data_IF_070560351541
#
_entry.id   IF_070560351541
#
_cell.length_a   1.000
_cell.length_b   1.000
_cell.length_c   1.000
_cell.angle_alpha   90.00
_cell.angle_beta   90.00
_cell.angle_gamma   90.00
#
_symmetry.space_group_name_H-M   'P 1'
#
loop_
_entity.id
_entity.type
_entity.pdbx_description
1 polymer ?
#
# COMPACT_ATOMS: atom_id res chain seq x y z
N UNK A 1 5.80 -15.18 18.10
CA UNK A 1 4.27 -14.32 18.68
C UNK A 1 3.28 -14.83 17.30
N UNK A 2 2.37 -14.90 18.05
CA UNK A 2 1.22 -15.62 17.37
C UNK A 2 0.42 -14.41 16.70
N UNK A 3 0.36 -14.27 15.07
CA UNK A 3 -0.52 -13.73 14.51
C UNK A 3 -1.78 -14.77 13.97
N UNK A 4 -2.82 -14.66 14.08
CA UNK A 4 -3.57 -15.59 13.08
C UNK A 4 -5.24 -14.46 13.16
N UNK A 5 -5.63 -14.65 11.93
CA UNK A 5 -6.54 -14.62 11.26
C UNK A 5 -6.84 -15.79 10.98
N UNK A 6 -7.11 -16.82 12.01
CA UNK A 6 -7.16 -18.59 12.15
C UNK A 6 -8.23 -18.69 11.17
N UNK A 7 -7.32 -19.85 10.19
CA UNK A 7 -7.93 -20.93 9.62
C UNK A 7 -6.94 -21.84 9.49
N UNK A 8 -5.67 -21.95 10.03
CA UNK A 8 -4.85 -22.72 10.25
C UNK A 8 -3.43 -22.86 9.43
N UNK A 9 -2.47 -23.66 9.36
CA UNK A 9 -1.24 -23.43 8.58
C UNK A 9 -1.64 -24.63 7.46
N UNK A 10 -0.68 -24.41 6.25
CA UNK A 10 -1.27 -24.54 5.16
C UNK A 10 0.11 -24.74 4.25
N UNK A 11 0.09 -25.85 3.10
CA UNK A 11 1.11 -25.27 1.85
C UNK A 11 0.85 -23.88 1.01
N UNK A 12 2.02 -23.41 0.94
CA UNK A 12 2.17 -21.96 0.20
C UNK A 12 1.13 -22.32 -1.23
N UNK A 13 0.39 -21.69 -1.52
CA UNK A 13 -0.44 -21.81 -2.46
C UNK A 13 -1.70 -22.00 -2.30
N UNK A 14 -2.27 -22.99 -1.13
CA UNK A 14 -3.91 -23.74 -0.95
C UNK A 14 -4.58 -22.69 -0.20
N UNK A 15 -4.36 -22.01 1.01
CA UNK A 15 -4.95 -21.39 2.08
C UNK A 15 -4.44 -20.13 1.79
N UNK A 16 -5.62 -19.04 2.41
CA UNK A 16 -5.13 -17.95 2.44
C UNK A 16 -5.25 -17.55 4.48
N UNK A 17 -3.79 -16.97 4.64
CA UNK A 17 -3.49 -16.90 6.37
C UNK A 17 -2.53 -15.23 6.82
N UNK A 18 -3.87 -14.57 7.12
CA UNK A 18 -3.11 -12.94 7.21
C UNK A 18 -2.10 -13.29 8.47
N UNK A 19 -0.92 -12.66 8.09
CA UNK A 19 0.19 -12.60 8.14
C UNK A 19 1.07 -11.27 8.43
N UNK A 20 0.93 -10.65 9.34
CA UNK A 20 1.32 -8.81 10.18
C UNK A 20 2.63 -9.12 10.27
N UNK A 21 3.49 -10.08 10.73
CA UNK A 21 4.49 -10.81 12.04
C UNK A 21 5.64 -10.89 10.70
N UNK A 22 6.60 -11.66 10.94
CA UNK A 22 7.93 -12.02 10.52
C UNK A 22 7.78 -12.67 9.03
N UNK A 23 7.08 -12.86 8.60
CA UNK A 23 6.58 -13.51 6.90
C UNK A 23 6.91 -12.07 6.06
N UNK A 24 6.27 -11.60 6.27
CA UNK A 24 5.77 -10.02 5.32
C UNK A 24 7.01 -9.26 5.84
N UNK A 25 8.18 -9.38 6.81
CA UNK A 25 8.81 -8.62 7.25
C UNK A 25 10.49 -9.26 6.10
N UNK A 26 10.12 -10.38 5.50
CA UNK A 26 11.11 -10.68 4.57
C UNK A 26 11.14 -9.88 3.21
N UNK A 27 10.39 -8.47 3.25
CA UNK A 27 10.15 -8.07 2.22
C UNK A 27 11.25 -6.52 2.30
N UNK A 28 11.45 -5.85 3.90
CA UNK A 28 12.42 -5.14 3.59
C UNK A 28 14.17 -6.19 4.01
N UNK A 29 14.37 -7.66 4.14
CA UNK A 29 15.16 -8.19 3.88
C UNK A 29 15.52 -8.10 2.41
N UNK A 30 14.18 -8.05 1.52
CA UNK A 30 14.69 -7.93 -0.16
C UNK A 30 14.81 -6.60 -0.53
N UNK A 31 14.35 -5.83 0.21
CA UNK A 31 14.91 -4.54 -0.09
C UNK A 31 16.33 -4.27 0.21
N UNK A 32 16.96 -4.58 1.33
CA UNK A 32 18.12 -4.56 1.56
C UNK A 32 19.22 -5.15 0.68
N UNK A 33 19.02 -6.47 0.14
CA UNK A 33 19.49 -7.22 -0.91
C UNK A 33 19.61 -6.45 -1.80
N UNK A 34 18.90 -6.09 -2.74
CA UNK A 34 18.60 -5.16 -4.27
C UNK A 34 19.09 -3.80 -3.95
N UNK A 35 19.03 -2.95 -2.89
CA UNK A 35 19.39 -1.48 -2.68
C UNK A 35 20.57 -1.21 -2.04
N UNK A 36 21.36 -2.10 -1.35
CA UNK A 36 22.65 -1.87 -0.69
C UNK A 36 23.87 -0.94 -1.75
N UNK A 37 23.80 -1.43 -2.29
CA UNK A 37 25.04 -1.00 -3.64
C UNK A 37 24.64 0.55 -3.41
N UNK A 38 23.79 1.33 -3.15
CA UNK A 38 23.40 2.60 -3.46
C UNK A 38 22.70 3.37 -1.62
N UNK A 39 22.72 2.70 -0.70
CA UNK A 39 21.67 2.79 0.22
C UNK A 39 22.25 2.31 1.69
N UNK A 40 22.46 2.83 2.49
CA UNK A 40 22.79 2.22 3.85
C UNK A 40 21.58 1.09 4.39
N UNK A 41 20.48 1.55 4.33
CA UNK A 41 19.51 0.82 4.91
C UNK A 41 17.82 1.12 3.75
N UNK A 42 17.21 -0.23 3.64
CA UNK A 42 15.88 -0.32 3.73
C UNK A 42 14.53 1.14 3.93
N UNK A 43 15.07 1.56 4.50
CA UNK A 43 14.78 3.31 5.44
C UNK A 43 15.36 4.06 4.68
N UNK A 44 16.46 4.19 4.31
CA UNK A 44 16.93 5.45 3.34
C UNK A 44 16.52 5.13 2.07
N UNK A 45 16.52 3.83 1.39
CA UNK A 45 15.95 3.62 -0.04
C UNK A 45 14.63 4.33 0.58
N UNK A 46 13.85 3.83 1.02
CA UNK A 46 11.96 4.14 0.96
C UNK A 46 11.90 5.64 1.43
N UNK A 47 12.94 6.06 1.90
CA UNK A 47 12.73 7.54 2.24
C UNK A 47 13.10 8.57 1.20
N UNK A 48 13.77 8.20 0.49
CA UNK A 48 14.71 8.78 -0.60
C UNK A 48 13.27 8.79 -2.31
N UNK A 49 12.96 7.02 -2.54
CA UNK A 49 12.12 6.89 -3.68
C UNK A 49 10.85 6.86 -3.05
N UNK A 50 10.32 6.89 -2.64
CA UNK A 50 9.06 7.03 -2.10
C UNK A 50 8.40 8.33 -0.74
N UNK A 51 8.86 8.14 0.20
CA UNK A 51 8.22 9.04 1.11
C UNK A 51 8.53 10.45 1.02
N UNK A 52 9.85 10.93 0.54
CA UNK A 52 10.24 12.21 0.58
C UNK A 52 9.52 12.77 -1.23
N UNK A 53 9.19 12.25 -1.98
CA UNK A 53 8.24 12.32 -2.90
C UNK A 53 7.44 12.89 -3.06
N UNK A 54 6.41 11.97 -1.86
CA UNK A 54 5.29 11.88 -1.88
C UNK A 54 5.14 13.45 -1.21
N UNK A 55 5.88 13.63 -0.46
CA UNK A 55 5.60 14.46 0.55
C UNK A 55 5.22 14.49 2.08
N UNK A 56 5.80 12.67 2.17
CA UNK A 56 5.67 12.36 3.91
C UNK A 56 7.13 12.05 4.30
N UNK A 57 7.85 12.72 4.24
CA UNK A 57 8.93 12.79 4.89
C UNK A 57 8.91 12.01 6.56
N UNK A 58 9.90 10.99 6.63
CA UNK A 58 10.32 10.82 8.64
C UNK A 58 8.89 9.60 8.55
N UNK A 59 8.40 8.96 7.60
CA UNK A 59 7.26 7.97 7.35
C UNK A 59 7.59 6.82 8.01
N UNK A 60 8.42 6.82 7.63
CA UNK A 60 9.63 5.48 8.37
C UNK A 60 10.08 5.55 9.80
N UNK A 61 10.12 6.97 10.08
CA UNK A 61 11.09 7.54 11.54
C UNK A 61 10.44 6.30 12.96
N UNK A 62 9.51 5.68 12.95
CA UNK A 62 8.97 5.08 14.20
C UNK A 62 8.78 3.78 13.80
N UNK A 63 9.60 2.83 12.97
CA UNK A 63 9.87 1.60 12.86
C UNK A 63 10.70 0.73 13.91
N UNK A 64 11.40 1.69 13.78
CA UNK A 64 12.33 1.01 15.24
C UNK A 64 13.17 -0.31 15.18
N UNK A 65 13.20 -0.88 14.01
CA UNK A 65 13.94 -1.78 13.12
C UNK A 65 15.44 -1.45 12.92
N UNK A 66 16.29 -0.72 13.21
CA UNK A 66 17.34 -0.88 12.88
C UNK A 66 17.36 -0.23 11.34
N UNK A 67 16.91 0.41 10.90
CA UNK A 67 17.10 1.13 9.53
C UNK A 67 16.25 -0.15 8.42
N UNK A 68 15.40 -0.97 9.11
CA UNK A 68 14.66 -2.04 8.13
C UNK A 68 13.01 -1.05 8.06
N UNK A 69 12.27 -1.26 7.09
CA UNK A 69 10.82 -0.86 7.10
C UNK A 69 10.21 -2.22 7.89
N UNK A 70 9.39 -1.44 8.57
CA UNK A 70 8.14 -2.29 9.39
C UNK A 70 7.01 -2.48 8.13
N UNK A 71 7.19 -3.63 7.72
CA UNK A 71 5.85 -4.04 6.43
C UNK A 71 4.54 -4.58 7.14
N UNK A 72 4.58 -5.04 8.36
CA UNK A 72 3.34 -5.07 8.67
C UNK A 72 2.58 -3.89 9.41
N UNK A 73 3.25 -2.75 9.24
CA UNK A 73 2.56 -1.17 9.83
C UNK A 73 3.37 -0.66 11.15
N UNK A 74 2.50 0.23 11.62
CA UNK A 74 3.17 1.02 12.73
C UNK A 74 3.87 2.62 12.17
N UNK A 75 3.41 3.03 10.78
CA UNK A 75 3.80 4.08 10.23
C UNK A 75 2.92 4.72 10.75
N UNK A 76 3.23 6.17 11.35
CA UNK A 76 2.64 7.27 12.21
C UNK A 76 2.10 8.30 10.92
N UNK A 77 0.69 8.52 10.93
CA UNK A 77 0.11 9.40 9.68
C UNK A 77 -1.28 10.40 10.23
N UNK A 78 -1.14 11.84 9.84
CA UNK A 78 -2.37 12.23 10.21
C UNK A 78 -3.41 12.08 8.62
N UNK A 79 -4.38 12.43 8.94
CA UNK A 79 -5.53 12.25 7.53
C UNK A 79 -5.02 12.70 6.60
N UNK A 80 -4.27 14.04 6.18
CA UNK A 80 -3.86 14.43 4.79
C UNK A 80 -2.81 13.77 4.47
N UNK A 81 -1.60 13.26 5.45
CA UNK A 81 -0.94 12.51 4.88
C UNK A 81 -1.40 11.14 4.08
N UNK A 82 -2.40 10.52 4.92
CA UNK A 82 -2.75 9.15 4.28
C UNK A 82 -3.97 9.06 2.91
N UNK A 83 -4.47 10.61 3.32
CA UNK A 83 -5.43 10.82 1.80
C UNK A 83 -3.92 11.48 0.59
N UNK A 84 -2.82 11.32 0.77
CA UNK A 84 -1.75 11.15 -0.53
C UNK A 84 -1.46 10.01 -0.93
N UNK A 85 -1.35 8.84 -0.15
CA UNK A 85 -1.29 7.34 -0.62
C UNK A 85 -2.50 7.03 -1.26
N UNK A 86 -3.86 7.56 -0.77
CA UNK A 86 -4.91 7.07 -1.44
C UNK A 86 -5.20 8.46 -2.63
N UNK A 87 -4.66 9.36 -3.06
CA UNK A 87 -4.31 9.79 -3.83
C UNK A 87 -3.44 9.76 -5.44
N UNK A 88 -2.41 8.98 -4.57
CA UNK A 88 -1.56 8.47 -5.30
C UNK A 88 -2.20 6.75 -6.12
N UNK A 89 -3.02 6.65 -5.47
CA UNK A 89 -3.31 5.07 -5.82
C UNK A 89 -4.45 5.48 -6.97
N UNK A 90 -5.18 6.03 -6.91
CA UNK A 90 -6.57 6.51 -7.86
C UNK A 90 -6.03 7.12 -8.74
N UNK A 91 -4.57 7.90 -8.76
CA UNK A 91 -3.93 8.15 -9.65
C UNK A 91 -2.95 7.30 -10.58
N UNK A 92 -3.31 5.96 -9.77
CA UNK A 92 -2.35 5.12 -10.98
C UNK A 92 -0.80 5.24 -10.55
N UNK A 93 -0.23 5.81 -9.72
CA UNK A 93 0.91 6.04 -8.98
C UNK A 93 1.58 7.27 -9.64
N UNK A 94 1.07 7.85 -10.19
CA UNK A 94 1.13 9.44 -10.68
C UNK A 94 0.89 10.43 -9.90
N UNK A 95 1.92 11.28 -9.88
CA UNK A 95 2.40 12.15 -8.78
C UNK A 95 2.44 13.57 -9.20
N UNK A 96 1.99 14.43 -8.83
CA UNK A 96 2.07 16.23 -9.67
C UNK A 96 3.71 16.93 -8.82
N UNK A 97 4.67 16.83 -9.68
CA UNK A 97 5.54 17.73 -8.97
C UNK A 97 5.19 18.72 -8.29
N UNK A 98 4.36 19.60 -8.47
CA UNK A 98 4.18 20.54 -7.55
C UNK A 98 3.74 20.46 -6.20
N UNK A 99 3.57 19.10 -6.20
CA UNK A 99 2.65 18.29 -5.14
C UNK A 99 4.18 17.92 -4.06
N UNK A 100 4.99 18.10 -4.77
CA UNK A 100 6.00 17.53 -4.32
C UNK A 100 6.85 18.32 -3.41
N UNK A 101 7.27 18.31 -2.16
CA UNK A 101 8.11 19.29 -1.49
C UNK A 101 9.50 19.82 -2.08
N UNK A 102 9.92 20.53 -1.66
CA UNK A 102 10.86 21.25 -2.46
C UNK A 102 12.55 21.07 -1.80
N UNK A 103 12.39 19.44 -1.66
CA UNK A 103 13.39 18.23 -2.12
C UNK A 103 14.07 18.93 -3.30
N UNK A 104 15.48 19.03 -3.46
CA UNK A 104 16.11 18.79 -4.64
C UNK A 104 15.46 17.81 -5.75
N UNK A 105 14.24 17.75 -6.19
CA UNK A 105 14.46 17.02 -7.37
C UNK A 105 15.07 17.75 -8.73
N UNK A 106 16.18 18.38 -8.47
CA UNK A 106 17.04 18.92 -9.24
C UNK A 106 18.01 17.79 -10.36
N UNK A 107 18.31 16.41 -9.78
CA UNK A 107 18.75 15.30 -10.52
C UNK A 107 17.90 14.75 -11.08
N UNK A 108 16.19 14.78 -10.90
CA UNK A 108 15.29 14.47 -11.53
C UNK A 108 14.65 15.05 -12.91
N UNK A 109 15.26 14.42 -14.31
CA UNK A 109 15.07 15.51 -15.28
C UNK A 109 13.91 16.25 -15.49
N UNK A 110 12.50 15.91 -15.08
CA UNK A 110 11.00 16.19 -15.00
C UNK A 110 11.05 17.17 -14.35
N UNK A 111 11.77 18.02 -13.32
CA UNK A 111 11.26 18.59 -12.12
C UNK A 111 11.72 19.77 -12.44
N UNK A 112 11.84 20.34 -13.64
CA UNK A 112 12.18 21.60 -13.87
C UNK A 112 10.81 22.46 -14.51
N UNK A 113 9.66 21.48 -14.86
CA UNK A 113 8.37 22.25 -14.91
C UNK A 113 7.34 21.13 -13.57
N UNK A 114 7.25 22.62 -13.15
CA UNK A 114 6.28 22.51 -12.32
C UNK A 114 4.85 21.94 -11.94
N UNK A 115 4.06 22.12 -13.60
CA UNK A 115 3.31 21.73 -13.89
C UNK A 115 3.13 19.91 -14.71
N UNK A 116 4.07 19.56 -14.65
CA UNK A 116 4.82 17.97 -15.12
C UNK A 116 3.76 17.35 -14.06
N UNK A 117 3.89 16.33 -14.19
CA UNK A 117 3.50 14.62 -13.04
C UNK A 117 4.64 13.57 -13.81
N UNK A 118 5.01 13.03 -12.24
CA UNK A 118 5.97 12.26 -12.65
C UNK A 118 5.32 10.29 -12.37
N UNK A 119 5.65 9.34 -12.61
CA UNK A 119 5.25 7.90 -12.02
C UNK A 119 6.49 7.47 -10.81
N UNK A 120 5.74 7.57 -9.62
CA UNK A 120 6.59 7.37 -8.89
C UNK A 120 6.23 6.40 -8.48
N UNK A 121 5.02 5.40 -8.70
CA UNK A 121 5.44 4.10 -8.34
C UNK A 121 4.35 3.11 -10.05
N UNK A 122 4.68 2.11 -10.50
CA UNK A 122 4.28 1.99 -11.72
C UNK A 122 2.60 1.31 -11.72
N UNK A 123 2.00 2.48 -12.91
CA UNK A 123 1.08 1.94 -13.22
C UNK A 123 0.48 -0.17 -13.04
N UNK A 124 1.34 -0.80 -13.67
CA UNK A 124 1.39 -2.24 -13.76
C UNK A 124 1.22 -2.75 -12.31
N UNK A 125 1.91 -2.42 -11.47
CA UNK A 125 2.15 -2.74 -10.11
C UNK A 125 0.78 -2.20 -8.98
N UNK A 126 0.22 -0.92 -9.49
CA UNK A 126 -0.86 -0.20 -8.82
C UNK A 126 -2.15 -1.18 -9.81
N UNK A 127 -2.10 -1.83 -10.73
CA UNK A 127 -2.93 -2.33 -10.77
C UNK A 127 -3.38 -4.22 -10.61
N UNK A 128 -1.78 -4.58 -10.39
CA UNK A 128 -1.86 -5.76 -9.90
C UNK A 128 -1.68 -5.70 -8.24
N UNK A 129 -1.33 -4.65 -7.54
CA UNK A 129 -1.97 -4.57 -6.22
C UNK A 129 -2.93 -4.57 -5.78
N UNK A 130 -4.35 -3.92 -6.45
CA UNK A 130 -5.80 -3.57 -7.07
C UNK A 130 -6.20 -4.92 -7.06
N UNK A 131 -6.07 -6.59 -7.74
CA UNK A 131 -6.30 -7.61 -7.95
C UNK A 131 -6.16 -8.38 -7.43
N UNK A 132 -7.10 -9.42 -6.59
CA UNK A 132 -6.60 -10.63 -5.75
C UNK A 132 -5.34 -11.68 -6.45
N UNK A 133 -4.56 -11.44 -5.44
CA UNK A 133 -3.23 -12.18 -5.59
C UNK A 133 -3.57 -13.90 -5.59
N UNK A 134 -4.21 -14.52 -5.07
CA UNK A 134 -4.74 -15.94 -4.84
C UNK A 134 -6.72 -15.66 -4.89
N UNK A 135 -6.53 -15.96 -6.17
CA UNK A 135 -8.59 -15.68 -6.27
C UNK A 135 -9.06 -17.01 -5.74
N UNK A 136 -8.86 -18.30 -5.69
CA UNK A 136 -9.16 -19.60 -5.46
C UNK A 136 -9.07 -19.43 -3.84
N UNK A 137 -8.24 -19.08 -2.89
CA UNK A 137 -8.35 -19.25 -1.59
C UNK A 137 -9.17 -17.62 -0.82
N UNK A 138 -9.01 -15.81 -1.65
CA UNK A 138 -9.07 -15.29 -1.00
C UNK A 138 -9.41 -14.13 -2.26
N UNK A 139 -10.69 -13.43 -2.73
CA UNK A 139 -10.91 -12.33 -3.64
C UNK A 139 -10.62 -11.16 -3.06
N UNK A 140 -10.70 -11.12 -1.82
CA UNK A 140 -10.45 -9.27 -1.07
C UNK A 140 -9.15 -9.28 -0.56
N UNK A 141 -8.77 -9.60 -1.23
CA UNK A 141 -6.79 -9.58 -0.67
C UNK A 141 -5.43 -9.94 -1.76
N UNK A 142 -5.07 -8.47 -1.88
CA UNK A 142 -4.00 -8.00 -3.38
C UNK A 142 -2.78 -8.12 -2.71
N UNK A 143 -1.81 -7.57 -3.09
CA UNK A 143 -0.48 -7.49 -3.01
C UNK A 143 -0.78 -6.40 -1.59
N UNK A 144 -0.62 -7.48 -0.64
CA UNK A 144 -0.63 -6.69 1.20
C UNK A 144 -1.52 -5.67 1.30
N UNK A 145 -3.12 -5.76 0.61
CA UNK A 145 -3.63 -4.67 0.97
C UNK A 145 -5.30 -5.41 -0.04
N UNK A 146 -6.11 -5.18 1.21
CA UNK A 146 -7.44 -5.33 1.39
C UNK A 146 -8.36 -4.43 0.14
N UNK A 147 -8.61 -5.63 -0.63
CA UNK A 147 -9.56 -4.73 -2.07
C UNK A 147 -11.01 -5.00 -1.86
N UNK A 148 -11.77 -3.75 -1.89
CA UNK A 148 -13.42 -3.61 -1.84
C UNK A 148 -13.45 -3.79 -2.78
N UNK A 149 -13.82 -5.45 -2.63
CA UNK A 149 -14.82 -6.34 -3.52
C UNK A 149 -15.77 -7.16 -2.91
N UNK A 150 -17.00 -8.06 -3.31
CA UNK A 150 -17.58 -8.71 -3.11
C UNK A 150 -16.85 -9.79 -2.56
N UNK A 151 -17.08 -10.55 -1.72
CA UNK A 151 -16.06 -11.92 -1.46
C UNK A 151 -16.48 -13.41 -2.43
N UNK A 152 -16.47 -14.05 -2.67
CA UNK A 152 -16.82 -15.29 -3.64
C UNK A 152 -17.84 -16.07 -2.64
N UNK A 153 -19.20 -16.50 -3.11
CA UNK A 153 -19.74 -17.39 -2.57
C UNK A 153 -19.36 -17.92 -1.36
N UNK A 154 -18.13 -19.24 -1.69
CA UNK A 154 -17.59 -20.12 -1.01
C UNK A 154 -16.65 -19.48 0.10
N UNK A 155 -15.88 -18.14 -0.10
CA UNK A 155 -15.18 -17.61 0.80
C UNK A 155 -15.53 -17.67 2.48
N UNK A 156 -14.53 -18.58 3.21
CA UNK A 156 -14.50 -18.63 4.45
C UNK A 156 -14.14 -16.89 5.25
N UNK A 157 -13.19 -16.83 4.56
CA UNK A 157 -11.66 -15.77 5.15
C UNK A 157 -12.31 -14.41 5.64
N UNK A 158 -12.78 -14.28 6.58
CA UNK A 158 -13.39 -12.93 6.77
C UNK A 158 -12.09 -11.91 7.24
N UNK A 159 -12.66 -10.52 6.83
CA UNK A 159 -12.46 -9.48 7.43
C UNK A 159 -12.77 -8.05 6.58
N UNK A 160 -12.91 -8.13 5.34
CA UNK A 160 -14.20 -7.13 4.63
C UNK A 160 -14.59 -7.76 3.63
N UNK A 161 -15.54 -8.83 3.74
CA UNK A 161 -16.66 -8.96 3.39
C UNK A 161 -18.00 -7.87 4.01
N UNK A 162 -18.15 -7.23 3.08
CA UNK A 162 -19.67 -7.08 3.49
C UNK A 162 -20.85 -7.77 3.61
N UNK A 163 -21.15 -7.70 4.13
CA UNK A 163 -22.43 -9.10 4.39
C UNK A 163 -23.63 -8.59 3.67
N UNK A 164 -24.02 -8.99 2.59
CA UNK A 164 -24.77 -9.04 1.69
C UNK A 164 -25.83 -9.23 2.13
N UNK A 165 -26.28 -9.49 3.58
CA UNK A 165 -26.96 -10.03 4.46
C UNK A 165 -28.24 -8.73 4.30
N UNK A 166 -28.58 -8.39 3.23
CA UNK A 166 -29.98 -7.06 3.76
C UNK A 166 -29.69 -5.88 3.77
N UNK A 167 -28.31 -5.09 3.45
CA UNK A 167 -28.32 -3.77 3.39
C UNK A 167 -29.00 -2.95 2.17
N UNK A 168 -30.35 -2.85 1.95
CA UNK A 168 -31.28 -2.16 1.02
C UNK A 168 -30.19 -1.02 0.61
N UNK A 169 -29.84 -1.04 -0.69
CA UNK A 169 -29.15 0.34 -1.45
C UNK A 169 -29.60 1.51 -0.80
N UNK A 170 -29.46 2.08 0.16
CA UNK A 170 -30.23 3.53 0.33
C UNK A 170 -28.51 3.93 -0.39
N UNK A 171 -29.35 4.85 -1.67
CA UNK A 171 -28.79 5.56 -2.67
C UNK A 171 -29.04 7.14 -1.71
N UNK A 172 -27.06 7.00 -1.01
CA UNK A 172 -26.51 8.35 -0.64
C UNK A 172 -26.45 9.62 -1.87
N UNK A 173 -27.39 9.79 -2.31
CA UNK A 173 -27.85 10.79 -3.17
C UNK A 173 -29.10 11.87 -3.69
N UNK A 174 -29.46 12.42 -2.75
CA UNK A 174 -30.75 12.88 -3.29
C UNK A 174 -30.23 14.34 -4.47
N UNK A 175 -30.64 14.07 -5.34
CA UNK A 175 -30.81 15.67 -5.76
C UNK A 175 -31.31 16.27 -5.27
N UNK A 176 -30.76 17.68 -4.58
CA UNK A 176 -31.61 18.73 -4.58
C UNK A 176 -32.59 19.38 -5.39
N UNK A 177 -33.44 19.54 -6.00
CA UNK A 177 -34.32 20.23 -6.38
C UNK A 177 -34.45 21.90 -6.51
N UNK A 178 -33.64 22.38 -7.52
CA UNK A 178 -34.32 23.49 -7.26
C UNK A 178 -35.85 24.13 -7.91
#
# INVERSE_FOLDING_TARGET
MTHTSGLGTGPPGVKFEYNSGEHIQHLSALIRALTSEHYASPVDWAEDQFARPLGLPGLFAHDGLDGDVSIGGGQLMSCPQLARIGQLLINRGAWPVSAAPAWPLDWLPWATNKTSVFQLVSRDYIREMSRPSFPQAVSTYGLLMWINHAAAPDETSCCMSLESKGATRRALFRPTNE
#
